data_IF_204345199737
#
_entry.id   IF_204345199737
#
_cell.length_a   1.000
_cell.length_b   1.000
_cell.length_c   1.000
_cell.angle_alpha   90.00
_cell.angle_beta   90.00
_cell.angle_gamma   90.00
#
_symmetry.space_group_name_H-M   'P 1'
#
loop_
_entity.id
_entity.type
_entity.pdbx_description
1 polymer ?
#
# COMPACT_ATOMS: atom_id res chain seq x y z
N UNK A 1 -6.03 13.15 -18.78
CA UNK A 1 -6.73 11.68 -19.23
C UNK A 1 -6.00 10.59 -19.21
N UNK A 2 -5.00 11.10 -19.91
CA UNK A 2 -3.61 9.32 -20.02
C UNK A 2 -3.13 9.27 -18.41
N UNK A 3 -2.57 10.57 -17.65
CA UNK A 3 -1.70 10.33 -16.85
C UNK A 3 -2.43 9.35 -16.05
N UNK A 4 -3.97 10.05 -15.56
CA UNK A 4 -5.10 9.35 -14.30
C UNK A 4 -4.64 7.50 -14.67
N UNK A 5 -5.21 7.40 -16.14
CA UNK A 5 -5.28 5.95 -16.75
C UNK A 5 -4.24 4.86 -16.48
N UNK A 6 -2.86 6.03 -16.62
CA UNK A 6 -2.02 5.20 -16.07
C UNK A 6 -1.45 5.33 -14.80
N UNK A 7 -1.78 5.61 -14.18
CA UNK A 7 -2.03 5.27 -12.07
C UNK A 7 -3.10 4.67 -11.73
N UNK A 8 -4.28 4.21 -12.41
CA UNK A 8 -5.25 3.70 -11.74
C UNK A 8 -5.39 2.53 -12.61
N UNK A 9 -4.67 2.46 -13.50
CA UNK A 9 -5.16 0.38 -14.21
C UNK A 9 -3.68 0.24 -14.83
N UNK A 10 -2.65 1.02 -15.60
CA UNK A 10 -1.80 0.34 -16.11
C UNK A 10 -1.18 0.08 -15.35
N UNK A 11 0.18 0.95 -14.12
CA UNK A 11 0.67 0.58 -12.84
C UNK A 11 0.48 -0.54 -12.31
N UNK A 12 -0.98 -0.49 -11.65
CA UNK A 12 -1.31 -1.42 -10.69
C UNK A 12 -1.55 -3.00 -11.61
N UNK A 13 -1.89 -2.89 -12.76
CA UNK A 13 -1.49 -4.12 -13.90
C UNK A 13 0.05 -4.80 -13.80
N UNK A 14 0.45 -3.60 -14.15
CA UNK A 14 2.06 -4.09 -14.48
C UNK A 14 2.88 -4.57 -12.95
N UNK A 15 3.02 -3.81 -12.29
CA UNK A 15 2.88 -4.55 -10.90
C UNK A 15 2.69 -5.91 -10.55
N UNK A 16 1.56 -6.34 -11.30
CA UNK A 16 0.76 -7.77 -11.16
C UNK A 16 1.69 -8.44 -11.92
N UNK A 17 1.70 -8.22 -12.98
CA UNK A 17 1.67 -8.94 -14.24
C UNK A 17 3.79 -9.11 -14.69
N UNK A 18 3.95 -7.94 -14.64
CA UNK A 18 5.83 -8.35 -14.35
C UNK A 18 6.46 -8.98 -13.77
N UNK A 19 5.99 -9.19 -12.55
CA UNK A 19 7.21 -10.33 -11.51
C UNK A 19 7.32 -11.48 -12.45
N UNK A 20 5.93 -12.05 -12.55
CA UNK A 20 5.55 -13.60 -13.77
C UNK A 20 6.66 -13.38 -14.82
N UNK A 21 6.38 -12.30 -15.34
CA UNK A 21 6.94 -12.19 -16.93
C UNK A 21 8.68 -12.23 -16.51
N UNK A 22 9.02 -12.03 -15.47
CA UNK A 22 10.47 -11.76 -15.00
C UNK A 22 11.25 -12.74 -14.80
N UNK A 23 10.19 -13.52 -13.91
CA UNK A 23 10.73 -14.82 -13.58
C UNK A 23 10.71 -15.63 -14.45
N UNK A 24 9.63 -16.10 -15.43
CA UNK A 24 9.82 -16.78 -16.74
C UNK A 24 10.80 -16.51 -17.59
N UNK A 25 11.15 -15.13 -17.86
CA UNK A 25 12.54 -14.63 -18.82
C UNK A 25 13.90 -14.71 -18.03
N UNK A 26 13.80 -14.65 -17.14
CA UNK A 26 15.01 -14.63 -16.09
C UNK A 26 15.75 -15.49 -15.16
N UNK A 27 15.50 -16.87 -15.21
CA UNK A 27 15.50 -17.88 -14.69
C UNK A 27 15.61 -17.49 -13.14
N UNK A 28 14.11 -16.98 -13.01
CA UNK A 28 13.64 -16.77 -11.44
C UNK A 28 13.69 -14.94 -11.34
N UNK A 29 14.58 -14.76 -11.84
CA UNK A 29 15.03 -13.30 -11.96
C UNK A 29 15.36 -12.75 -10.57
N UNK A 30 16.68 -12.99 -10.23
CA UNK A 30 17.36 -12.87 -8.85
C UNK A 30 17.26 -11.37 -8.82
N UNK A 31 17.46 -10.70 -9.86
CA UNK A 31 17.76 -8.76 -10.19
C UNK A 31 16.53 -8.34 -9.43
N UNK A 32 15.01 -9.31 -9.48
CA UNK A 32 13.69 -8.32 -9.25
C UNK A 32 13.37 -8.82 -8.23
N UNK A 33 13.38 -9.97 -7.54
CA UNK A 33 13.38 -10.28 -6.26
C UNK A 33 13.95 -10.79 -5.30
N UNK A 34 15.36 -10.43 -5.00
CA UNK A 34 16.10 -10.20 -4.20
C UNK A 34 15.88 -10.20 -2.80
N UNK A 35 15.99 -9.96 -1.75
CA UNK A 35 15.57 -9.84 -0.37
C UNK A 35 15.85 -8.02 0.10
N UNK A 36 16.85 -7.85 -0.77
CA UNK A 36 17.27 -6.46 0.45
C UNK A 36 17.76 -5.57 -0.71
N UNK A 37 17.28 -6.03 -2.22
CA UNK A 37 18.47 -5.29 -2.99
C UNK A 37 17.18 -5.46 -4.15
N UNK A 38 16.43 -6.10 -4.32
CA UNK A 38 15.28 -6.49 -5.56
C UNK A 38 14.67 -5.20 -6.67
N UNK A 39 14.78 -5.33 -7.34
CA UNK A 39 13.77 -4.51 -7.82
C UNK A 39 12.70 -3.89 -7.20
N UNK A 40 11.98 -5.06 -6.41
CA UNK A 40 10.53 -4.81 -6.04
C UNK A 40 10.63 -4.01 -4.84
N UNK A 41 11.32 -4.04 -4.17
CA UNK A 41 11.63 -3.31 -2.90
C UNK A 41 11.63 -1.87 -3.48
N UNK A 42 12.34 -1.93 -3.91
CA UNK A 42 12.76 -0.33 -4.42
C UNK A 42 11.50 0.21 -4.92
N UNK A 43 10.86 -0.34 -5.97
CA UNK A 43 9.95 0.05 -6.09
C UNK A 43 8.85 0.41 -5.11
N UNK A 44 8.47 -0.35 -4.43
CA UNK A 44 7.57 -0.20 -3.23
C UNK A 44 7.97 1.00 -2.41
N UNK A 45 9.18 1.14 -1.98
CA UNK A 45 9.95 2.27 -1.34
C UNK A 45 9.64 3.60 -2.03
N UNK A 46 9.72 3.60 -3.44
CA UNK A 46 9.58 4.65 -4.55
C UNK A 46 7.94 4.84 -4.52
N UNK A 47 7.24 4.29 -4.51
CA UNK A 47 5.46 4.25 -4.53
C UNK A 47 5.27 4.85 -3.08
N UNK A 48 6.02 4.41 -2.09
CA UNK A 48 5.45 5.47 -0.82
C UNK A 48 6.16 5.91 -0.40
N UNK A 49 7.19 6.59 -0.91
CA UNK A 49 7.62 7.98 -1.14
C UNK A 49 6.91 9.01 -1.38
N UNK A 50 6.50 8.61 -2.50
CA UNK A 50 5.05 9.53 -3.58
C UNK A 50 4.42 9.57 -3.01
N UNK A 51 3.63 8.51 -2.27
CA UNK A 51 2.22 8.55 -1.23
C UNK A 51 2.52 9.64 -0.32
N UNK A 52 3.65 9.26 -0.12
CA UNK A 52 3.74 10.39 1.52
C UNK A 52 4.12 11.82 1.15
N UNK A 53 4.73 11.95 -0.06
CA UNK A 53 4.82 13.32 -0.98
C UNK A 53 3.24 13.68 -0.93
N UNK A 54 2.44 13.07 -1.44
CA UNK A 54 1.09 13.39 -1.81
C UNK A 54 -0.22 13.40 -0.81
N UNK A 55 0.25 12.91 0.41
CA UNK A 55 -0.50 12.83 1.83
C UNK A 55 0.18 14.40 2.15
N UNK A 56 1.31 14.49 2.03
CA UNK A 56 1.58 15.74 3.07
C UNK A 56 1.62 17.10 2.25
N UNK A 57 1.44 16.86 0.41
CA UNK A 57 1.16 18.05 0.09
C UNK A 57 -0.39 18.62 0.10
N UNK A 58 -1.08 17.45 -0.09
CA UNK A 58 -2.80 17.38 0.58
C UNK A 58 -3.17 17.86 1.83
N UNK A 59 -1.91 17.80 2.82
CA UNK A 59 -2.54 18.14 4.18
C UNK A 59 -2.09 19.53 4.67
N UNK A 60 -1.32 20.19 3.33
CA UNK A 60 -0.88 21.60 3.69
C UNK A 60 -2.03 22.33 2.87
N UNK A 61 -2.44 22.17 1.59
CA UNK A 61 -3.53 22.38 0.44
C UNK A 61 -4.75 22.54 1.43
N UNK A 62 -5.05 21.63 1.97
CA UNK A 62 -6.28 21.44 2.93
C UNK A 62 -6.20 22.28 4.06
N UNK A 63 -5.36 22.44 4.77
CA UNK A 63 -5.13 23.20 5.77
C UNK A 63 -5.06 24.82 5.09
N UNK A 64 -4.22 25.25 4.35
CA UNK A 64 -5.01 26.42 3.50
C UNK A 64 -6.13 26.73 2.85
N UNK A 65 -6.57 25.81 2.24
CA UNK A 65 -7.81 25.77 1.94
C UNK A 65 -8.92 26.09 3.09
N UNK A 66 -9.12 25.48 4.00
CA UNK A 66 -10.05 25.34 5.14
C UNK A 66 -9.72 26.88 5.91
N UNK A 67 -8.33 27.54 6.07
CA UNK A 67 -8.42 28.38 6.53
C UNK A 67 -9.30 29.74 5.71
N UNK A 68 -8.98 29.61 4.21
CA UNK A 68 -9.46 30.48 3.50
C UNK A 68 -11.14 30.99 3.76
N UNK A 69 -11.90 29.64 3.49
CA UNK A 69 -13.18 29.28 3.79
C UNK A 69 -13.69 29.66 5.48
N UNK A 70 -12.93 29.70 6.22
CA UNK A 70 -13.44 30.14 7.85
C UNK A 70 -13.75 31.13 7.58
N UNK A 71 -12.26 32.62 6.84
CA UNK A 71 -12.63 33.70 7.04
C UNK A 71 -12.98 34.05 5.99
N UNK A 72 -13.50 33.88 5.07
CA UNK A 72 -14.26 34.19 3.80
C UNK A 72 -16.08 33.98 3.96
N UNK A 73 -15.97 32.86 4.59
CA UNK A 73 -17.77 32.50 4.59
C UNK A 73 -18.05 32.28 5.97
N UNK A 74 -17.82 32.54 7.24
CA UNK A 74 -17.64 32.11 8.67
C UNK A 74 -18.54 30.89 8.61
N UNK A 75 -17.97 29.67 7.64
CA UNK A 75 -18.64 28.45 8.09
C UNK A 75 -18.08 26.98 8.34
N UNK A 76 -18.93 26.91 9.44
CA UNK A 76 -18.25 25.53 9.77
C UNK A 76 -18.07 24.73 8.99
N UNK A 77 -16.62 23.97 8.83
CA UNK A 77 -16.54 22.34 7.39
C UNK A 77 -16.63 21.36 8.03
N UNK A 78 -17.63 21.13 7.69
CA UNK A 78 -17.48 19.39 8.18
C UNK A 78 -16.54 17.96 8.34
N UNK A 79 -16.59 17.85 9.59
CA UNK A 79 -15.36 16.76 9.98
C UNK A 79 -13.97 17.11 9.72
N UNK A 80 -13.85 19.04 9.89
CA UNK A 80 -12.77 18.76 9.28
C UNK A 80 -11.55 18.51 10.36
N UNK A 81 -11.24 18.36 11.44
CA UNK A 81 -10.58 17.92 12.53
C UNK A 81 -10.08 16.22 12.68
N UNK A 82 -11.24 15.52 11.86
CA UNK A 82 -11.02 14.52 11.83
C UNK A 82 -10.32 14.04 10.23
N UNK A 83 -10.87 14.64 8.98
CA UNK A 83 -9.70 14.92 7.71
C UNK A 83 -8.23 15.16 8.41
N UNK A 84 -7.92 15.90 9.05
CA UNK A 84 -6.88 16.44 9.11
C UNK A 84 -6.23 14.94 10.21
N UNK A 85 -6.92 15.14 11.60
CA UNK A 85 -6.42 13.52 12.01
C UNK A 85 -6.31 12.34 10.89
N UNK A 86 -6.82 12.31 9.88
CA UNK A 86 -6.75 11.31 9.10
C UNK A 86 -5.44 10.97 8.10
N UNK A 87 -5.08 12.85 7.69
CA UNK A 87 -4.16 12.43 6.70
C UNK A 87 -3.08 12.41 7.51
N UNK A 88 -2.67 12.99 8.80
CA UNK A 88 -1.89 12.49 9.86
C UNK A 88 -1.42 11.18 9.88
N UNK A 89 -2.34 10.30 10.28
CA UNK A 89 -2.36 9.00 10.79
C UNK A 89 -1.78 8.29 9.00
N UNK A 90 -2.77 8.60 8.17
CA UNK A 90 -1.99 7.94 6.72
C UNK A 90 -0.39 8.25 6.60
N UNK A 91 -0.09 9.65 6.73
CA UNK A 91 1.20 10.05 6.32
C UNK A 91 2.40 9.45 7.20
N UNK A 92 1.81 9.00 8.45
CA UNK A 92 2.32 8.18 9.54
C UNK A 92 2.07 6.55 9.09
N UNK A 93 1.41 6.08 8.77
CA UNK A 93 1.42 4.94 8.02
C UNK A 93 2.64 4.73 6.90
N UNK A 94 2.19 5.85 5.79
CA UNK A 94 3.38 5.50 4.76
C UNK A 94 4.74 5.93 5.65
N UNK A 95 5.19 6.39 6.58
CA UNK A 95 6.55 6.75 6.99
C UNK A 95 6.87 5.49 7.67
N UNK A 96 5.70 4.84 8.61
CA UNK A 96 5.90 3.34 9.43
C UNK A 96 6.54 2.64 7.86
N UNK A 97 5.88 2.24 6.98
CA UNK A 97 6.03 1.37 6.08
C UNK A 97 7.00 1.29 5.34
N UNK A 98 7.38 2.55 4.51
CA UNK A 98 8.55 3.28 4.00
C UNK A 98 9.94 2.68 4.90
N UNK A 99 10.08 3.30 6.25
CA UNK A 99 10.81 3.38 6.97
C UNK A 99 11.16 1.50 7.35
N UNK A 100 10.15 0.40 7.06
CA UNK A 100 10.31 -1.01 7.77
C UNK A 100 10.98 -1.21 6.26
N UNK A 101 10.58 -1.32 5.29
CA UNK A 101 10.93 -1.30 3.65
C UNK A 101 12.43 -1.01 3.37
N UNK A 102 13.07 -0.12 3.69
CA UNK A 102 14.43 0.40 3.50
C UNK A 102 15.29 0.46 4.84
N UNK A 103 15.19 -0.12 6.13
CA UNK A 103 15.43 -0.67 7.23
C UNK A 103 15.77 0.92 8.01
N UNK A 104 14.87 1.21 7.80
CA UNK A 104 14.69 3.03 8.58
C UNK A 104 16.42 3.79 7.98
N UNK A 105 16.72 3.31 6.75
CA UNK A 105 17.67 3.85 6.26
C UNK A 105 19.23 3.20 6.11
N UNK A 106 19.15 2.29 7.10
CA UNK A 106 20.03 1.52 7.46
C UNK A 106 21.21 1.59 6.64
N UNK A 107 20.92 1.61 5.32
CA UNK A 107 21.71 1.11 3.74
C UNK A 107 22.05 2.25 3.46
N UNK A 108 21.18 3.27 3.37
CA UNK A 108 21.50 4.59 3.02
C UNK A 108 22.72 5.39 3.81
N UNK A 109 22.87 5.18 5.31
CA UNK A 109 23.70 5.85 6.36
C UNK A 109 24.73 4.86 7.01
N UNK A 110 24.71 3.39 6.34
CA UNK A 110 25.95 2.14 6.62
C UNK A 110 26.09 2.22 8.08
N UNK A 111 25.26 2.19 8.72
CA UNK A 111 25.43 1.71 9.95
C UNK A 111 25.16 0.68 10.25
N UNK A 112 25.92 0.04 11.46
CA UNK A 112 25.98 -1.33 12.04
C UNK A 112 24.91 -1.77 12.64
N UNK A 113 24.36 -2.62 12.65
CA UNK A 113 23.32 -3.69 13.16
C UNK A 113 23.50 -3.92 15.04
N UNK A 114 22.50 -2.91 16.00
CA UNK A 114 22.95 -3.30 17.19
C UNK A 114 23.16 -4.44 17.42
N UNK A 115 24.04 -4.57 18.54
CA UNK A 115 23.84 -6.12 19.02
C UNK A 115 22.70 -6.89 19.86
N UNK A 116 21.73 -5.75 20.28
CA UNK A 116 20.54 -6.04 20.60
C UNK A 116 19.47 -6.51 19.50
N UNK A 117 19.59 -5.62 18.22
CA UNK A 117 18.77 -6.60 17.27
C UNK A 117 19.80 -7.46 16.22
N UNK A 118 20.76 -7.46 16.45
CA UNK A 118 21.45 -8.82 15.52
C UNK A 118 20.87 -10.05 16.15
N UNK A 119 20.46 -10.48 17.90
CA UNK A 119 19.81 -11.55 18.29
C UNK A 119 18.68 -11.62 17.93
N UNK A 120 17.74 -10.46 17.10
CA UNK A 120 16.49 -10.89 16.57
C UNK A 120 15.79 -10.63 15.51
N UNK A 121 17.05 -9.74 14.87
CA UNK A 121 16.70 -9.54 13.33
C UNK A 121 17.56 -10.97 12.30
N UNK A 122 16.49 -11.59 11.88
CA UNK A 122 17.16 -12.17 10.78
C UNK A 122 17.71 -11.87 9.50
N UNK A 123 17.86 -11.06 9.25
CA UNK A 123 18.92 -10.15 8.08
C UNK A 123 19.50 -9.07 8.55
N UNK A 124 20.12 -9.13 9.87
CA UNK A 124 21.39 -7.81 10.94
C UNK A 124 20.36 -7.07 10.02
N UNK A 125 19.02 -6.73 10.39
CA UNK A 125 18.81 -4.86 10.21
C UNK A 125 17.92 -4.28 11.32
N UNK A 126 17.71 -3.09 11.56
CA UNK A 126 17.01 -2.64 12.13
C UNK A 126 15.32 -2.32 11.50
N UNK A 127 14.87 -3.24 11.07
CA UNK A 127 13.84 -3.26 10.78
C UNK A 127 12.32 -4.11 11.62
N UNK A 128 11.62 -3.79 12.18
CA UNK A 128 10.98 -5.06 13.46
C UNK A 128 9.92 -5.40 12.19
N UNK A 129 9.63 -5.75 10.89
CA UNK A 129 9.08 -6.68 10.11
C UNK A 129 10.31 -8.10 9.60
N UNK A 130 11.35 -7.76 10.32
CA UNK A 130 12.32 -9.20 10.04
C UNK A 130 12.77 -9.63 11.86
N UNK A 131 11.95 -9.38 12.64
CA UNK A 131 12.23 -9.75 13.70
C UNK A 131 11.52 -10.98 14.51
N UNK A 132 9.63 -10.93 13.73
CA UNK A 132 9.47 -11.81 14.16
C UNK A 132 8.32 -12.25 13.03
N UNK A 133 7.54 -13.52 12.59
CA UNK A 133 6.43 -13.57 11.61
C UNK A 133 5.52 -12.76 12.28
N UNK A 134 5.13 -12.45 13.52
CA UNK A 134 3.85 -11.88 13.80
C UNK A 134 4.09 -10.46 13.60
N UNK A 135 5.32 -9.58 13.39
CA UNK A 135 5.30 -8.59 12.25
C UNK A 135 5.61 -8.16 11.08
N UNK A 136 5.95 -9.38 10.27
CA UNK A 136 5.75 -9.85 9.05
C UNK A 136 4.68 -9.84 8.73
N UNK A 137 3.47 -10.44 9.15
CA UNK A 137 2.46 -11.19 8.56
C UNK A 137 1.21 -10.22 9.15
N UNK A 138 1.00 -9.94 10.15
CA UNK A 138 -0.04 -9.30 10.81
C UNK A 138 -0.35 -7.81 9.94
N UNK A 139 0.94 -7.01 10.05
CA UNK A 139 0.46 -6.10 9.50
C UNK A 139 0.11 -5.77 7.87
N UNK A 140 0.71 -6.70 7.18
CA UNK A 140 0.32 -6.96 6.20
C UNK A 140 -1.22 -7.56 5.84
N UNK A 141 -1.66 -8.85 6.82
CA UNK A 141 -2.40 -8.69 6.43
C UNK A 141 -4.25 -8.29 7.09
N UNK A 142 -3.60 -7.30 7.87
CA UNK A 142 -5.03 -6.32 8.47
C UNK A 142 -4.99 -5.47 7.30
N UNK A 143 -3.76 -4.82 6.69
CA UNK A 143 -3.79 -3.84 5.10
C UNK A 143 -4.37 -4.69 3.93
N UNK A 144 -4.13 -6.07 3.85
CA UNK A 144 -5.20 -6.55 2.69
C UNK A 144 -6.20 -6.50 3.21
N UNK A 145 -7.06 -6.66 4.16
CA UNK A 145 -8.20 -7.07 4.52
C UNK A 145 -9.17 -5.36 4.26
N UNK A 146 -8.40 -4.75 4.73
CA UNK A 146 -9.25 -3.10 4.53
C UNK A 146 -9.53 -2.96 3.29
N UNK A 147 -7.99 -3.18 2.18
CA UNK A 147 -7.92 -3.05 1.02
C UNK A 147 -9.01 -4.11 0.47
N UNK A 148 -9.26 -5.06 0.59
CA UNK A 148 -10.60 -6.22 -0.21
C UNK A 148 -11.78 -5.49 0.15
N UNK A 149 -11.88 -5.04 1.69
CA UNK A 149 -12.99 -4.66 2.36
C UNK A 149 -13.70 -3.69 1.89
N UNK A 150 -12.61 -2.49 2.00
CA UNK A 150 -12.49 -0.93 1.35
C UNK A 150 -12.85 -0.58 0.01
N UNK A 151 -11.68 -1.49 -1.02
CA UNK A 151 -11.32 -0.75 -1.99
C UNK A 151 -12.05 -2.14 -3.33
N UNK A 152 -12.62 -3.31 -3.03
CA UNK A 152 -13.29 -4.15 -3.92
C UNK A 152 -14.53 -4.11 -3.47
N UNK A 153 -14.97 -4.63 -2.13
CA UNK A 153 -16.24 -4.52 -2.18
C UNK A 153 -17.23 -3.26 -1.55
N UNK A 154 -16.71 -2.58 -1.08
CA UNK A 154 -17.79 -1.05 -0.61
C UNK A 154 -18.20 -0.26 -1.96
N UNK A 155 -16.90 -0.16 -3.17
CA UNK A 155 -17.50 0.63 -4.05
C UNK A 155 -18.31 0.07 -4.81
N UNK A 156 -18.65 -1.27 -4.88
CA UNK A 156 -19.32 -1.77 -5.76
C UNK A 156 -21.51 -1.62 -5.05
N UNK A 157 -21.74 -1.93 -3.56
CA UNK A 157 -22.27 -1.45 -2.62
C UNK A 157 -23.16 -0.29 -2.46
N UNK A 158 -22.01 0.82 -2.91
CA UNK A 158 -22.75 2.23 -2.41
C UNK A 158 -22.94 2.76 -4.27
N UNK A 159 -21.86 2.54 -5.47
CA UNK A 159 -22.65 2.74 -6.77
C UNK A 159 -23.89 3.39 -7.02
N UNK A 160 -24.64 2.26 -6.55
CA UNK A 160 -25.88 2.87 -6.84
C UNK A 160 -27.25 2.76 -5.97
N UNK A 161 -26.76 3.47 -5.05
CA UNK A 161 -27.22 4.10 -3.74
C UNK A 161 -27.43 6.03 -4.03
N UNK A 162 -28.00 6.63 -3.80
CA UNK A 162 -27.94 8.06 -3.52
C UNK A 162 -27.43 8.25 -2.22
N UNK A 163 -26.28 9.42 -2.35
CA UNK A 163 -25.59 9.63 -1.15
C UNK A 163 -25.98 9.87 -0.22
N UNK A 164 -26.43 9.17 0.55
CA UNK A 164 -27.74 8.75 2.08
C UNK A 164 -27.06 10.18 2.80
N UNK A 165 -28.29 11.03 3.28
CA UNK A 165 -28.07 12.17 4.14
C UNK A 165 -27.96 12.07 5.19
N UNK A 166 -27.57 11.04 5.62
CA UNK A 166 -27.04 10.82 6.87
C UNK A 166 -25.42 11.15 7.38
N UNK A 167 -25.33 11.73 8.79
CA UNK A 167 -23.80 11.90 9.33
C UNK A 167 -22.89 10.57 8.78
N UNK A 168 -23.35 9.37 9.29
CA UNK A 168 -22.49 8.15 9.02
C UNK A 168 -22.14 7.59 7.38
N UNK A 169 -23.07 8.02 6.54
CA UNK A 169 -22.76 7.86 5.48
C UNK A 169 -21.63 9.26 5.10
N UNK A 170 -21.67 10.33 5.41
CA UNK A 170 -20.94 11.52 4.75
C UNK A 170 -19.77 11.39 5.91
N UNK A 171 -19.69 10.61 6.59
CA UNK A 171 -18.26 9.95 7.38
C UNK A 171 -17.37 8.80 6.77
N UNK A 172 -17.96 7.92 6.02
CA UNK A 172 -18.10 6.69 5.53
C UNK A 172 -17.69 6.96 3.91
N UNK A 173 -17.72 8.23 3.26
CA UNK A 173 -17.72 9.02 2.46
C UNK A 173 -16.46 9.19 2.23
N UNK A 174 -15.34 9.44 3.38
CA UNK A 174 -15.06 10.34 3.61
C UNK A 174 -13.21 9.55 3.85
N UNK A 175 -13.55 8.31 4.32
CA UNK A 175 -12.05 7.34 4.48
C UNK A 175 -12.81 6.18 3.45
N UNK A 176 -13.73 6.03 2.79
CA UNK A 176 -13.93 4.84 1.89
C UNK A 176 -13.21 5.21 0.44
N UNK A 177 -12.37 3.99 -0.32
CA UNK A 177 -11.75 3.88 -1.20
C UNK A 177 -12.58 4.46 -2.44
N UNK A 178 -12.39 5.06 -3.32
CA UNK A 178 -13.12 5.37 -4.44
C UNK A 178 -13.26 3.91 -5.62
N UNK A 179 -13.67 4.15 -6.63
CA UNK A 179 -13.80 3.17 -7.29
C UNK A 179 -12.47 2.96 -8.61
N UNK A 180 -11.26 4.32 -8.34
CA UNK A 180 -10.19 4.24 -9.00
C UNK A 180 -9.52 3.24 -8.30
N UNK A 181 -9.39 2.90 -6.79
CA UNK A 181 -8.85 1.72 -6.21
C UNK A 181 -9.45 0.60 -6.84
N UNK A 182 -10.11 -0.16 -7.38
CA UNK A 182 -10.43 -1.65 -7.69
C UNK A 182 -9.59 -2.34 -8.64
N UNK A 183 -8.59 -1.51 -9.24
CA UNK A 183 -7.73 -2.35 -10.16
C UNK A 183 -6.59 -3.14 -8.95
N UNK A 184 -5.98 -1.65 -8.40
CA UNK A 184 -5.61 -2.39 -7.31
C UNK A 184 -5.67 -3.02 -6.44
N UNK A 185 -6.88 -2.80 -5.65
CA UNK A 185 -7.52 -3.91 -5.05
C UNK A 185 -7.86 -5.26 -5.16
N UNK A 186 -7.94 -5.30 -6.29
CA UNK A 186 -8.27 -6.46 -7.29
C UNK A 186 -6.67 -7.22 -7.86
N UNK A 187 -5.57 -6.34 -8.15
CA UNK A 187 -4.57 -7.05 -7.98
C UNK A 187 -3.85 -7.70 -6.78
N UNK A 188 -3.79 -6.63 -5.70
CA UNK A 188 -4.14 -7.24 -4.54
C UNK A 188 -4.54 -8.87 -3.37
N UNK A 189 -5.95 -8.72 -4.04
CA UNK A 189 -6.36 -10.11 -3.53
C UNK A 189 -6.04 -11.17 -4.51
N UNK A 190 -6.03 -11.11 -5.96
CA UNK A 190 -4.97 -12.04 -7.07
C UNK A 190 -3.68 -12.68 -6.03
N UNK A 191 -2.92 -11.60 -5.67
CA UNK A 191 -1.65 -12.09 -5.26
C UNK A 191 -1.73 -12.70 -4.29
N UNK A 192 -2.97 -12.44 -3.27
CA UNK A 192 -3.36 -13.17 -1.84
C UNK A 192 -3.99 -14.88 -1.73
N UNK A 193 -4.24 -14.77 -3.32
CA UNK A 193 -5.12 -15.86 -3.56
C UNK A 193 -4.57 -16.82 -4.12
N UNK A 194 -3.45 -16.14 -5.11
CA UNK A 194 -3.12 -17.19 -6.07
C UNK A 194 -2.45 -18.73 -5.55
N UNK A 195 -1.41 -19.00 -4.92
CA UNK A 195 -1.25 -19.75 -3.98
C UNK A 195 -2.26 -20.24 -3.19
N UNK A 196 -3.03 -19.98 -2.30
CA UNK A 196 -3.53 -20.79 -1.74
C UNK A 196 -4.73 -21.74 -2.46
N UNK A 197 -5.05 -21.01 -4.13
CA UNK A 197 -5.83 -21.81 -4.60
C UNK A 197 -5.06 -23.21 -4.64
N UNK A 198 -3.55 -23.34 -5.70
CA UNK A 198 -3.42 -24.15 -5.67
C UNK A 198 -3.06 -25.09 -4.32
N UNK A 199 -2.91 -24.38 -3.15
CA UNK A 199 -2.48 -25.21 -1.68
C UNK A 199 -4.14 -26.18 -1.06
N UNK A 200 -5.46 -25.11 -1.86
CA UNK A 200 -6.81 -25.74 -1.38
C UNK A 200 -7.36 -27.18 -2.42
N UNK A 201 -6.53 -26.88 -4.03
CA UNK A 201 -6.92 -27.78 -4.87
C UNK A 201 -5.83 -29.49 -4.81
N UNK A 202 -5.11 -29.37 -3.46
CA UNK A 202 -3.74 -30.23 -3.74
C UNK A 202 -3.11 -30.05 -5.15
N UNK A 203 -2.80 -29.16 -5.74
CA UNK A 203 -2.13 -29.06 -7.34
C UNK A 203 -0.73 -28.55 -6.80
N UNK A 204 0.35 -29.04 -7.46
CA UNK A 204 1.69 -28.29 -7.44
C UNK A 204 1.30 -27.09 -8.47
N UNK A 205 1.64 -26.27 -8.29
CA UNK A 205 1.90 -24.95 -9.16
C UNK A 205 2.49 -24.91 -10.08
N UNK A 206 2.56 -24.98 -11.05
CA UNK A 206 3.54 -24.42 -12.32
C UNK A 206 4.52 -23.56 -11.37
N UNK A 207 6.09 -24.04 -12.49
CA UNK A 207 6.88 -23.11 -12.01
C UNK A 207 6.96 -21.73 -12.25
N UNK A 208 6.71 -21.44 -13.16
CA UNK A 208 6.47 -20.22 -14.14
C UNK A 208 5.54 -19.06 -12.73
N UNK A 209 4.90 -19.57 -12.09
CA UNK A 209 4.10 -19.15 -11.32
C UNK A 209 4.27 -19.53 -9.80
N UNK A 210 5.32 -19.57 -9.35
CA UNK A 210 5.85 -19.96 -8.20
C UNK A 210 6.99 -18.70 -7.59
N UNK A 211 6.76 -17.57 -8.07
CA UNK A 211 7.12 -16.29 -7.81
C UNK A 211 7.36 -15.48 -6.07
N UNK A 212 8.50 -15.05 -5.67
CA UNK A 212 8.42 -14.26 -3.99
C UNK A 212 6.95 -13.29 -4.25
N UNK A 213 6.22 -13.96 -3.34
CA UNK A 213 4.71 -13.59 -3.58
C UNK A 213 4.62 -12.38 -2.61
N UNK A 214 5.38 -12.38 -1.31
CA UNK A 214 5.55 -11.61 -0.28
C UNK A 214 5.86 -9.95 -0.89
N UNK A 215 7.53 -9.79 -1.26
CA UNK A 215 7.63 -8.96 -1.82
C UNK A 215 6.62 -8.03 -2.93
N UNK A 216 6.06 -8.89 -3.83
CA UNK A 216 5.03 -8.15 -5.02
C UNK A 216 3.77 -8.08 -4.28
N UNK A 217 3.30 -8.57 -3.09
CA UNK A 217 2.03 -8.50 -2.21
C UNK A 217 2.30 -6.96 -1.91
N UNK A 218 3.43 -6.74 -1.03
CA UNK A 218 3.84 -5.14 -0.73
C UNK A 218 3.38 -4.25 -1.43
N UNK A 219 4.68 -4.40 -2.59
CA UNK A 219 4.49 -3.33 -3.67
C UNK A 219 3.00 -2.86 -4.20
N UNK A 220 2.01 -3.91 -4.54
CA UNK A 220 0.71 -3.49 -4.97
C UNK A 220 -0.23 -3.20 -4.05
N UNK A 221 0.10 -3.58 -2.55
CA UNK A 221 -0.04 -2.75 -1.20
C UNK A 221 0.19 -1.18 -1.21
N UNK A 222 1.43 -0.93 -1.33
CA UNK A 222 1.88 -0.06 -1.68
C UNK A 222 1.54 1.08 -3.01
N UNK A 223 0.89 0.35 -3.89
CA UNK A 223 0.31 0.57 -5.13
C UNK A 223 -1.28 1.36 -4.86
N UNK A 224 -1.77 0.58 -3.75
CA UNK A 224 -3.39 0.66 -3.21
C UNK A 224 -3.04 1.72 -2.47
N UNK A 225 -2.12 1.86 -1.47
CA UNK A 225 -2.03 3.39 -0.76
C UNK A 225 -1.48 4.55 -1.89
N UNK A 226 -0.82 5.02 -2.55
CA UNK A 226 -0.60 5.71 -3.71
C UNK A 226 -2.33 6.46 -4.32
N UNK A 227 -2.90 4.82 -5.22
CA UNK A 227 -4.33 5.64 -5.60
C UNK A 227 -5.36 5.51 -4.70
N UNK A 228 -5.32 5.44 -3.32
CA UNK A 228 -5.92 5.70 -2.55
C UNK A 228 -6.08 7.51 -1.99
N UNK A 229 -4.72 7.96 -2.36
CA UNK A 229 -4.23 9.57 -1.27
C UNK A 229 -4.80 9.80 -2.82
#
# INVERSE_FOLDING_TARGET
MIIRNVIYFVLPTCLLLLPYIFFALFDGAPFYFNKESGAVENITAGILALALLLTTSMFFQYRKKTELLIQDSNSAIPFRRFTFGWLIVYGLGCIYFLGEEISWGQHLFDWSTPDAWVAVNDQQETNLHNTSALFDQVPRFLLTLGIVIGGLVYPFFVRNKPLATGSFSSFLALIMPSFHCVTSATSVLFITVHDKIYSLLQIDMPAFLQINDGEVKESLIAMFILVYI
#
